data_IF_234189653409
#
_entry.id   IF_234189653409
#
_cell.length_a   1.000
_cell.length_b   1.000
_cell.length_c   1.000
_cell.angle_alpha   90.00
_cell.angle_beta   90.00
_cell.angle_gamma   90.00
#
_symmetry.space_group_name_H-M   'P 1'
#
loop_
_entity.id
_entity.type
_entity.pdbx_description
1 polymer ?
#
# COMPACT_ATOMS: atom_id res chain seq x y z
N UNK A 1 0.54 -27.05 -22.70
CA UNK A 1 -0.43 -27.69 -22.85
C UNK A 1 -1.22 -26.83 -22.52
N UNK A 2 -2.28 -26.22 -23.24
CA UNK A 2 -3.65 -25.07 -22.79
C UNK A 2 -4.17 -26.15 -21.89
N UNK A 3 -4.37 -26.11 -20.60
CA UNK A 3 -5.79 -26.81 -19.65
C UNK A 3 -7.28 -26.43 -20.28
N UNK A 4 -7.59 -27.03 -21.00
CA UNK A 4 -8.75 -26.55 -21.12
C UNK A 4 -9.88 -26.41 -20.08
N UNK A 5 -10.48 -25.22 -20.09
CA UNK A 5 -10.91 -24.61 -18.79
C UNK A 5 -12.41 -25.20 -18.76
N UNK A 6 -12.75 -25.83 -17.73
CA UNK A 6 -14.56 -26.61 -17.49
C UNK A 6 -15.12 -25.79 -18.07
N UNK A 7 -16.56 -26.16 -18.43
CA UNK A 7 -18.14 -25.48 -19.00
C UNK A 7 -17.99 -24.79 -17.75
N UNK A 8 -18.12 -24.85 -16.37
CA UNK A 8 -18.37 -23.89 -15.26
C UNK A 8 -17.17 -22.76 -15.52
N UNK A 9 -16.16 -22.99 -15.53
CA UNK A 9 -15.35 -21.81 -15.49
C UNK A 9 -15.69 -20.91 -17.02
N UNK A 10 -15.91 -21.11 -18.03
CA UNK A 10 -16.57 -20.52 -19.23
C UNK A 10 -17.42 -20.09 -18.93
N UNK A 11 -18.83 -20.71 -18.01
CA UNK A 11 -19.73 -20.20 -18.15
C UNK A 11 -19.86 -18.95 -17.02
N UNK A 12 -18.78 -19.67 -15.85
CA UNK A 12 -18.27 -18.29 -14.66
C UNK A 12 -17.41 -16.89 -15.50
N UNK A 13 -17.05 -17.24 -16.72
CA UNK A 13 -16.42 -15.73 -17.01
C UNK A 13 -17.47 -15.38 -18.13
N UNK A 14 -18.28 -15.43 -18.21
CA UNK A 14 -19.64 -14.48 -18.93
C UNK A 14 -19.81 -13.69 -17.92
N UNK A 15 -20.34 -13.80 -16.53
CA UNK A 15 -20.49 -12.56 -15.47
C UNK A 15 -19.81 -11.51 -15.56
N UNK A 16 -20.47 -10.54 -15.57
CA UNK A 16 -19.45 -9.57 -15.01
C UNK A 16 -18.70 -8.95 -13.86
N UNK A 17 -17.54 -9.04 -14.07
CA UNK A 17 -16.55 -8.90 -12.77
C UNK A 17 -16.83 -8.53 -11.18
N UNK A 18 -17.87 -7.60 -11.37
CA UNK A 18 -18.54 -7.08 -10.07
C UNK A 18 -19.29 -7.88 -9.69
N UNK A 19 -20.21 -8.77 -10.03
CA UNK A 19 -21.09 -9.61 -10.26
C UNK A 19 -20.73 -11.36 -9.44
N UNK A 20 -19.19 -11.49 -10.26
CA UNK A 20 -18.39 -12.88 -9.78
C UNK A 20 -17.68 -12.22 -8.30
N UNK A 21 -17.39 -10.88 -8.19
CA UNK A 21 -16.59 -10.43 -7.10
C UNK A 21 -17.60 -10.74 -6.23
N UNK A 22 -19.20 -10.01 -5.97
CA UNK A 22 -20.19 -9.93 -5.21
C UNK A 22 -20.18 -11.47 -4.69
N UNK A 23 -21.05 -12.29 -5.90
CA UNK A 23 -20.45 -13.80 -5.49
C UNK A 23 -19.94 -14.67 -5.04
N UNK A 24 -18.95 -14.32 -5.08
CA UNK A 24 -17.82 -14.82 -4.34
C UNK A 24 -17.03 -14.96 -2.66
N UNK A 25 -17.42 -13.51 -2.65
CA UNK A 25 -17.39 -12.78 -1.26
C UNK A 25 -18.82 -12.74 -0.29
N UNK A 26 -19.86 -13.37 -0.96
CA UNK A 26 -20.78 -13.89 -0.66
C UNK A 26 -21.15 -15.41 -0.09
N UNK A 27 -20.57 -16.39 -0.73
CA UNK A 27 -20.42 -17.55 -0.55
C UNK A 27 -19.22 -17.67 0.19
N UNK A 28 -18.11 -17.10 0.27
CA UNK A 28 -17.25 -17.29 1.10
C UNK A 28 -17.54 -17.02 2.24
N UNK A 29 -17.91 -15.53 2.95
CA UNK A 29 -18.95 -15.34 4.02
C UNK A 29 -19.66 -16.19 4.54
N UNK A 30 -20.28 -16.95 3.64
CA UNK A 30 -21.60 -17.67 4.27
C UNK A 30 -20.66 -18.98 4.98
N UNK A 31 -19.72 -19.30 3.88
CA UNK A 31 -19.20 -20.94 4.25
C UNK A 31 -17.88 -20.93 5.21
N UNK A 32 -17.65 -19.31 5.67
CA UNK A 32 -16.81 -19.50 6.50
C UNK A 32 -17.15 -19.20 7.91
N UNK A 33 -16.60 -20.03 8.95
CA UNK A 33 -16.88 -19.77 10.03
C UNK A 33 -17.45 -18.67 10.61
N UNK A 34 -18.05 -18.07 11.45
CA UNK A 34 -18.39 -16.86 12.17
C UNK A 34 -17.65 -17.08 13.54
N UNK A 35 -16.91 -16.16 13.83
CA UNK A 35 -16.05 -16.02 15.33
C UNK A 35 -17.26 -15.78 16.42
N UNK A 36 -16.70 -16.37 17.57
CA UNK A 36 -17.48 -16.52 19.12
C UNK A 36 -17.42 -15.27 19.77
N UNK A 37 -17.70 -14.68 20.42
CA UNK A 37 -17.28 -13.31 21.64
C UNK A 37 -15.59 -14.17 22.17
N UNK A 38 -14.98 -13.24 21.98
CA UNK A 38 -13.48 -13.90 22.97
C UNK A 38 -13.10 -12.75 23.67
N UNK A 39 -12.86 -12.80 25.01
CA UNK A 39 -12.33 -12.39 25.88
C UNK A 39 -10.59 -11.86 25.51
N UNK A 40 -10.04 -11.09 25.91
CA UNK A 40 -8.76 -10.33 25.77
C UNK A 40 -8.30 -11.78 26.99
N UNK A 41 -7.18 -12.28 26.26
CA UNK A 41 -6.51 -13.24 27.31
C UNK A 41 -4.46 -12.57 27.14
N UNK A 42 -4.07 -12.18 28.49
CA UNK A 42 -2.67 -12.36 28.11
C UNK A 42 -2.09 -13.61 27.64
N UNK A 43 -0.90 -13.84 26.74
CA UNK A 43 -0.78 -14.51 25.67
C UNK A 43 0.86 -14.42 25.47
N UNK A 44 1.73 -15.29 25.22
CA UNK A 44 3.04 -14.63 24.65
C UNK A 44 3.16 -14.72 22.85
N UNK A 45 3.59 -13.30 22.98
CA UNK A 45 3.49 -13.24 21.58
C UNK A 45 2.42 -12.59 20.79
N UNK A 46 2.44 -13.25 19.36
CA UNK A 46 1.30 -13.07 18.60
C UNK A 46 1.62 -13.68 17.18
N UNK A 47 0.34 -13.87 16.31
CA UNK A 47 0.43 -14.49 14.66
C UNK A 47 -0.03 -13.58 14.13
N UNK A 48 1.04 -13.72 12.71
CA UNK A 48 0.60 -12.07 11.71
C UNK A 48 0.43 -12.92 10.33
N UNK A 49 -0.29 -12.75 9.80
CA UNK A 49 -1.03 -13.98 8.92
C UNK A 49 -0.74 -12.84 7.73
N UNK A 50 -0.36 -12.99 6.43
CA UNK A 50 -0.36 -12.10 5.31
C UNK A 50 0.33 -13.07 4.12
N UNK A 51 0.70 -12.06 2.79
CA UNK A 51 0.95 -12.57 1.83
C UNK A 51 2.57 -12.50 1.78
N UNK A 52 3.26 -12.78 2.75
CA UNK A 52 4.68 -12.90 2.73
C UNK A 52 5.68 -13.09 1.28
N UNK A 53 5.08 -13.94 0.88
CA UNK A 53 5.75 -14.16 -0.68
C UNK A 53 5.20 -13.27 -1.70
N UNK A 54 4.28 -12.59 -1.66
CA UNK A 54 4.02 -11.57 -2.54
C UNK A 54 4.91 -10.27 -2.51
N UNK A 55 5.34 -9.76 -3.97
CA UNK A 55 5.35 -8.06 -3.81
C UNK A 55 4.36 -7.63 -4.05
N UNK A 56 3.68 -7.58 -2.83
CA UNK A 56 2.18 -6.34 -3.01
C UNK A 56 2.32 -5.29 -1.58
N UNK A 57 1.49 -3.84 -1.37
CA UNK A 57 1.64 -3.28 -0.73
C UNK A 57 1.15 -3.98 0.86
N UNK A 58 -0.04 -4.64 0.48
CA UNK A 58 -0.49 -5.46 2.01
C UNK A 58 0.89 -6.46 2.07
N UNK A 59 1.21 -7.28 1.51
CA UNK A 59 2.55 -8.43 1.74
C UNK A 59 3.45 -7.42 2.49
N UNK A 60 4.14 -6.12 2.36
CA UNK A 60 5.02 -5.40 2.61
C UNK A 60 4.38 -4.92 3.87
N UNK A 61 3.26 -4.28 4.30
CA UNK A 61 2.90 -4.04 5.48
C UNK A 61 3.05 -5.04 6.56
N UNK A 62 2.66 -6.61 6.40
CA UNK A 62 2.55 -7.60 7.84
C UNK A 62 4.34 -7.50 7.39
N UNK A 63 5.18 -7.40 6.24
CA UNK A 63 6.99 -7.62 6.73
C UNK A 63 7.26 -6.96 7.36
N UNK A 64 6.81 -5.67 7.70
CA UNK A 64 7.26 -4.32 8.36
C UNK A 64 6.32 -4.56 9.90
N UNK A 65 5.43 -5.20 9.84
CA UNK A 65 4.58 -5.57 11.08
C UNK A 65 5.17 -6.45 12.02
N UNK A 66 5.92 -7.36 10.95
CA UNK A 66 6.56 -8.82 12.10
C UNK A 66 7.96 -7.97 12.61
N UNK A 67 8.68 -7.38 11.36
CA UNK A 67 10.20 -6.68 11.88
C UNK A 67 10.02 -5.89 12.99
N UNK A 68 8.73 -5.17 13.01
CA UNK A 68 8.78 -4.50 14.31
C UNK A 68 8.36 -4.96 15.30
N UNK A 69 7.20 -5.78 15.97
CA UNK A 69 7.43 -6.81 16.87
C UNK A 69 8.38 -7.19 17.11
N UNK A 70 9.37 -7.90 16.36
CA UNK A 70 10.93 -8.55 16.74
C UNK A 70 11.70 -7.13 17.81
N UNK A 71 11.74 -6.31 16.76
CA UNK A 71 12.42 -5.22 17.09
C UNK A 71 11.83 -4.69 18.75
N UNK A 72 10.49 -4.88 19.25
CA UNK A 72 9.91 -4.57 20.49
C UNK A 72 10.14 -5.46 21.52
N UNK A 73 10.38 -6.85 21.11
CA UNK A 73 10.52 -7.92 22.03
C UNK A 73 9.57 -8.97 22.02
N UNK A 74 8.52 -8.37 21.09
CA UNK A 74 7.12 -9.60 21.34
C UNK A 74 7.44 -10.54 20.21
N UNK A 75 7.47 -11.96 20.58
CA UNK A 75 7.49 -12.85 19.82
C UNK A 75 6.58 -13.12 18.70
N UNK A 76 6.80 -13.27 17.38
CA UNK A 76 6.11 -13.01 16.34
C UNK A 76 6.26 -14.41 15.22
N UNK A 77 4.96 -15.54 15.26
CA UNK A 77 5.36 -15.67 14.83
C UNK A 77 3.84 -15.76 13.05
N UNK A 78 4.78 -16.15 11.67
CA UNK A 78 3.94 -16.18 10.62
C UNK A 78 3.90 -16.69 10.06
N UNK A 79 2.26 -16.81 9.71
CA UNK A 79 1.33 -17.56 8.76
C UNK A 79 1.02 -17.04 7.05
N UNK A 80 2.43 -18.05 6.07
CA UNK A 80 2.43 -17.32 4.57
C UNK A 80 0.87 -17.91 4.00
N UNK A 81 0.10 -16.99 3.71
CA UNK A 81 -1.59 -17.27 3.18
C UNK A 81 -1.53 -18.17 1.87
N UNK A 82 -0.58 -17.71 1.23
CA UNK A 82 -0.32 -18.41 -0.07
C UNK A 82 0.79 -19.73 -0.05
N UNK A 83 1.66 -19.91 1.06
CA UNK A 83 2.45 -21.31 0.79
C UNK A 83 2.01 -22.18 2.46
N UNK A 84 1.12 -21.59 2.96
CA UNK A 84 0.46 -22.43 3.87
C UNK A 84 1.20 -22.84 5.21
N UNK A 85 2.16 -22.07 5.76
CA UNK A 85 3.66 -22.57 6.14
C UNK A 85 3.50 -21.50 7.75
N UNK A 86 3.47 -22.21 8.73
CA UNK A 86 3.76 -21.35 10.25
C UNK A 86 5.37 -21.37 10.14
N UNK A 87 5.97 -20.20 10.06
CA UNK A 87 7.39 -19.78 10.99
C UNK A 87 7.31 -18.87 11.73
N UNK A 88 8.82 -18.69 12.65
CA UNK A 88 8.97 -18.38 13.52
C UNK A 88 8.73 -18.08 14.74
N UNK A 89 8.95 -17.16 15.34
CA UNK A 89 8.93 -17.38 16.98
C UNK A 89 7.86 -17.94 17.63
N UNK A 90 8.06 -19.13 18.57
CA UNK A 90 7.20 -19.82 19.15
C UNK A 90 5.89 -18.58 20.19
N UNK A 91 4.65 -19.04 19.87
CA UNK A 91 3.74 -18.37 20.41
C UNK A 91 3.11 -18.88 21.47
N UNK A 92 2.77 -18.04 22.84
CA UNK A 92 1.37 -18.86 23.56
C UNK A 92 0.24 -19.65 23.03
N UNK A 93 -0.50 -20.41 23.36
CA UNK A 93 -1.69 -20.63 23.54
C UNK A 93 -2.49 -19.50 23.72
N UNK A 94 -3.52 -19.04 22.75
CA UNK A 94 -4.62 -17.97 22.96
C UNK A 94 -4.04 -16.41 22.63
N UNK A 95 -2.62 -16.35 22.05
CA UNK A 95 -1.82 -15.72 21.25
C UNK A 95 -2.86 -14.85 20.05
N UNK A 96 -3.15 -13.20 20.06
CA UNK A 96 -3.77 -12.92 18.92
C UNK A 96 -3.76 -13.35 17.65
N UNK A 97 -4.09 -13.42 16.96
CA UNK A 97 -3.98 -13.83 15.29
C UNK A 97 -4.34 -12.15 14.50
N UNK A 98 -3.57 -11.77 14.10
CA UNK A 98 -3.68 -10.41 12.72
C UNK A 98 -3.93 -11.49 11.60
N UNK A 99 -4.75 -10.95 10.33
CA UNK A 99 -4.71 -11.36 9.40
C UNK A 99 -4.42 -10.08 8.37
N UNK A 100 -3.55 -9.70 7.92
CA UNK A 100 -2.88 -8.64 7.29
C UNK A 100 -3.72 -9.31 5.62
N UNK A 101 -5.18 -9.00 5.38
CA UNK A 101 -5.59 -9.24 3.97
C UNK A 101 -7.05 -8.59 3.85
N UNK A 102 -7.35 -7.86 2.97
CA UNK A 102 -8.23 -7.33 3.21
C UNK A 102 -9.90 -8.16 3.08
N UNK A 103 -10.93 -6.91 3.21
CA UNK A 103 -11.84 -7.82 4.11
C UNK A 103 -12.80 -8.73 2.74
N UNK A 104 -12.79 -8.58 1.70
CA UNK A 104 -13.12 -9.59 0.40
C UNK A 104 -12.88 -10.55 0.42
N UNK A 105 -11.45 -10.51 0.68
CA UNK A 105 -10.56 -12.22 0.82
C UNK A 105 -10.23 -12.67 1.66
N UNK A 106 -10.62 -12.19 3.34
CA UNK A 106 -10.71 -12.49 4.86
C UNK A 106 -11.34 -13.93 4.87
N UNK A 107 -12.38 -13.95 4.58
CA UNK A 107 -13.05 -15.14 4.96
C UNK A 107 -12.94 -16.52 4.04
N UNK A 108 -12.65 -16.22 2.66
CA UNK A 108 -11.72 -17.19 2.11
C UNK A 108 -10.33 -17.93 2.38
N UNK A 109 -9.40 -16.54 3.26
CA UNK A 109 -8.31 -17.18 3.66
C UNK A 109 -8.88 -17.99 4.97
N UNK A 110 -9.63 -17.37 5.49
CA UNK A 110 -9.85 -18.41 6.87
C UNK A 110 -11.10 -20.06 6.61
N UNK A 111 -10.96 -19.87 5.35
CA UNK A 111 -11.80 -21.55 4.89
C UNK A 111 -10.57 -22.25 5.12
N UNK A 112 -9.20 -21.94 4.88
CA UNK A 112 -8.25 -22.77 3.86
C UNK A 112 -7.19 -22.44 5.46
N UNK A 113 -7.59 -21.88 6.05
CA UNK A 113 -6.65 -21.45 7.85
C UNK A 113 -7.32 -22.81 8.01
N UNK A 114 -6.17 -23.39 8.83
CA UNK A 114 -6.12 -24.52 9.72
C UNK A 114 -6.91 -23.89 10.73
N UNK A 115 -8.00 -24.95 11.78
CA UNK A 115 -8.90 -24.43 12.65
C UNK A 115 -7.89 -24.11 14.26
N UNK A 116 -6.87 -24.77 14.29
CA UNK A 116 -6.04 -24.76 15.67
C UNK A 116 -5.49 -23.03 15.72
N UNK A 117 -5.04 -22.96 14.51
CA UNK A 117 -4.74 -21.09 14.34
C UNK A 117 -5.85 -20.31 14.83
N UNK A 118 -6.81 -20.35 14.66
CA UNK A 118 -7.64 -19.32 14.87
C UNK A 118 -8.70 -19.29 16.25
N UNK A 119 -8.92 -20.99 16.34
CA UNK A 119 -9.57 -21.23 17.28
C UNK A 119 -9.28 -20.73 18.61
N UNK A 120 -9.59 -19.87 19.62
CA UNK A 120 -9.52 -19.78 21.15
C UNK A 120 -8.49 -18.67 20.72
N UNK A 121 -8.62 -18.12 19.79
CA UNK A 121 -7.68 -16.81 19.41
C UNK A 121 -8.45 -15.58 19.23
N UNK A 122 -8.11 -14.01 19.85
CA UNK A 122 -8.30 -12.87 19.52
C UNK A 122 -7.99 -12.42 17.96
N UNK A 123 -9.16 -12.36 16.97
CA UNK A 123 -8.71 -12.51 15.96
C UNK A 123 -9.18 -11.21 15.12
N UNK A 124 -7.96 -10.60 14.42
CA UNK A 124 -7.57 -9.06 14.40
C UNK A 124 -7.92 -9.20 12.42
N UNK A 125 -8.80 -8.24 11.60
CA UNK A 125 -8.43 -7.92 10.54
C UNK A 125 -7.41 -6.68 10.16
N UNK A 126 -6.30 -6.80 9.67
CA UNK A 126 -5.57 -5.41 9.28
C UNK A 126 -5.91 -5.21 7.47
N UNK A 127 -6.82 -4.34 7.50
CA UNK A 127 -7.42 -3.59 6.16
C UNK A 127 -6.96 -2.36 5.81
N UNK A 128 -6.53 -2.61 4.52
CA UNK A 128 -6.44 -0.78 3.75
C UNK A 128 -7.68 -1.13 2.92
N UNK A 129 -7.95 0.48 2.90
CA UNK A 129 -8.77 0.71 1.72
C UNK A 129 -8.98 2.74 1.63
N UNK A 130 -8.80 3.07 0.23
CA UNK A 130 -8.68 4.19 -0.41
C UNK A 130 -9.77 4.80 -0.89
N UNK A 131 -11.06 4.76 -0.37
CA UNK A 131 -11.92 5.63 -0.89
C UNK A 131 -12.24 6.08 1.00
N UNK A 132 -12.93 7.23 1.07
CA UNK A 132 -13.85 7.79 2.71
C UNK A 132 -15.25 6.59 3.19
N UNK A 133 -15.36 5.65 1.74
CA UNK A 133 -16.24 4.92 1.79
C UNK A 133 -16.48 3.28 2.08
N UNK A 134 -16.62 2.35 2.30
CA UNK A 134 -16.10 1.13 1.85
C UNK A 134 -17.42 0.30 1.14
N UNK A 135 -16.86 -0.44 0.36
CA UNK A 135 -17.94 -0.61 -0.51
C UNK A 135 -18.82 -2.01 0.45
N UNK A 136 -20.52 -2.09 0.32
CA UNK A 136 -21.36 -3.06 0.91
C UNK A 136 -20.91 -4.34 0.81
N UNK A 137 -19.81 -4.86 0.38
CA UNK A 137 -19.61 -6.48 0.14
C UNK A 137 -18.37 -6.53 1.46
N UNK A 138 -17.94 -5.43 1.91
CA UNK A 138 -17.13 -5.80 3.18
C UNK A 138 -18.00 -5.72 4.52
N UNK A 139 -19.09 -6.03 4.25
CA UNK A 139 -19.64 -5.63 5.44
C UNK A 139 -20.05 -7.06 5.91
N UNK A 140 -19.91 -8.17 5.00
CA UNK A 140 -19.98 -9.63 5.35
C UNK A 140 -18.72 -9.58 6.03
N UNK A 141 -17.49 -9.51 5.55
CA UNK A 141 -16.34 -9.46 6.13
C UNK A 141 -16.22 -9.39 7.94
N UNK A 142 -17.64 -8.54 8.47
CA UNK A 142 -17.02 -8.12 9.79
C UNK A 142 -17.40 -9.20 11.29
N UNK A 143 -18.54 -10.58 10.37
CA UNK A 143 -18.37 -11.57 11.52
C UNK A 143 -17.10 -12.51 11.35
N UNK A 144 -16.23 -12.48 10.67
CA UNK A 144 -15.10 -13.18 10.51
C UNK A 144 -13.89 -12.42 11.26
N UNK A 145 -14.07 -11.03 12.17
CA UNK A 145 -13.10 -10.41 12.96
C UNK A 145 -13.45 -9.82 14.15
N UNK A 146 -12.57 -9.85 15.25
CA UNK A 146 -13.27 -9.50 16.76
C UNK A 146 -12.73 -7.79 16.64
N UNK A 147 -12.27 -7.09 15.76
CA UNK A 147 -11.50 -5.88 15.99
C UNK A 147 -10.87 -6.14 14.28
N UNK A 148 -10.74 -4.43 13.98
CA UNK A 148 -10.58 -3.81 12.93
C UNK A 148 -9.04 -3.13 13.13
N UNK A 149 -8.08 -3.27 12.38
CA UNK A 149 -6.82 -2.46 12.58
C UNK A 149 -6.86 -1.55 11.45
N UNK A 150 -6.29 -0.55 11.11
CA UNK A 150 -6.31 0.46 9.75
C UNK A 150 -5.43 0.94 9.56
N UNK A 151 -5.06 1.32 8.41
CA UNK A 151 -3.08 2.06 8.55
C UNK A 151 -3.11 3.48 8.47
N UNK A 152 -4.14 4.19 8.84
CA UNK A 152 -4.44 5.23 8.55
C UNK A 152 -5.90 5.97 9.33
N UNK A 153 -5.91 6.81 9.94
CA UNK A 153 -7.12 7.69 10.62
C UNK A 153 -8.19 7.73 9.09
N UNK A 154 -8.07 8.59 7.65
CA UNK A 154 -8.38 8.16 7.02
C UNK A 154 -9.30 6.72 6.68
N UNK A 155 -8.21 5.83 6.82
CA UNK A 155 -9.06 4.26 6.29
C UNK A 155 -9.88 4.08 7.53
N UNK A 156 -9.42 4.28 9.18
CA UNK A 156 -10.36 3.74 9.97
C UNK A 156 -11.84 4.69 10.09
N UNK A 157 -11.73 5.58 9.42
CA UNK A 157 -12.92 6.41 9.46
C UNK A 157 -13.77 5.47 8.44
N UNK A 158 -13.31 4.98 7.60
CA UNK A 158 -14.40 4.67 6.50
C UNK A 158 -14.83 3.33 7.67
N UNK A 159 -14.02 2.67 7.96
CA UNK A 159 -14.10 1.22 8.83
C UNK A 159 -15.40 1.26 10.27
N UNK A 160 -15.17 2.69 10.78
CA UNK A 160 -16.10 2.79 11.63
C UNK A 160 -17.79 2.29 11.05
N UNK A 161 -17.96 2.70 9.98
CA UNK A 161 -19.03 2.14 9.51
C UNK A 161 -19.66 0.63 9.64
N UNK A 162 -18.75 -0.46 9.88
CA UNK A 162 -18.73 -1.56 9.72
C UNK A 162 -19.57 -2.30 11.10
N UNK A 163 -19.35 -1.38 12.10
CA UNK A 163 -19.87 -2.07 13.59
C UNK A 163 -18.94 -2.86 14.35
N UNK A 164 -17.65 -2.47 14.20
CA UNK A 164 -16.36 -3.32 14.90
C UNK A 164 -15.27 -2.42 15.19
N UNK A 165 -15.12 -3.34 16.30
CA UNK A 165 -13.92 -1.98 17.03
C UNK A 165 -12.53 -1.65 15.99
N UNK A 166 -12.54 -0.42 15.74
CA UNK A 166 -11.55 -0.29 15.05
C UNK A 166 -10.30 0.72 15.66
N UNK A 167 -9.19 -0.05 15.47
CA UNK A 167 -8.22 0.49 15.80
C UNK A 167 -7.39 1.36 14.95
N UNK A 168 -6.85 2.45 14.60
CA UNK A 168 -5.70 2.73 13.67
C UNK A 168 -4.15 2.28 14.50
N UNK A 169 -3.55 1.26 13.31
CA UNK A 169 -2.59 0.62 13.55
C UNK A 169 -1.47 1.16 12.01
N UNK A 170 -0.59 2.32 12.26
CA UNK A 170 -0.07 2.84 11.40
C UNK A 170 1.13 2.10 10.59
N UNK A 171 2.03 1.64 9.66
CA UNK A 171 3.06 1.15 9.48
C UNK A 171 4.40 1.15 9.69
N UNK A 172 4.72 0.77 10.47
CA UNK A 172 5.96 1.42 11.48
C UNK A 172 7.43 1.64 10.36
N UNK A 173 7.14 2.30 9.53
CA UNK A 173 8.02 2.55 7.99
C UNK A 173 9.53 3.23 9.01
N UNK A 174 9.21 3.86 10.41
CA UNK A 174 10.13 4.73 11.11
C UNK A 174 10.78 4.14 12.17
N UNK A 175 10.76 2.87 12.39
CA UNK A 175 10.88 2.04 13.35
C UNK A 175 12.35 1.47 12.88
N UNK A 176 11.96 0.54 11.55
CA UNK A 176 13.37 -0.53 11.08
C UNK A 176 13.81 0.77 10.16
N UNK A 177 15.52 0.01 10.29
CA UNK A 177 16.11 0.45 9.49
C UNK A 177 15.71 0.22 7.88
N UNK A 178 15.65 1.18 6.95
CA UNK A 178 15.23 0.54 5.64
C UNK A 178 16.74 0.21 5.49
N UNK A 179 16.78 -0.88 4.49
CA UNK A 179 18.14 -1.39 3.94
C UNK A 179 18.27 -1.75 2.98
N UNK A 180 18.60 -0.49 2.11
CA UNK A 180 18.89 -0.95 0.34
C UNK A 180 19.89 -1.52 -0.29
N UNK A 181 20.15 -2.13 -0.90
CA UNK A 181 21.54 -2.13 -1.65
C UNK A 181 22.29 -1.55 -1.89
N UNK A 182 23.50 -1.67 -2.11
CA UNK A 182 24.83 -0.77 -2.71
C UNK A 182 24.54 -0.32 -4.01
N UNK A 183 23.20 -0.84 -4.68
CA UNK A 183 23.59 -0.35 -6.21
C UNK A 183 22.93 1.17 -5.80
N UNK A 184 23.52 1.94 -7.05
CA UNK A 184 23.56 3.17 -7.73
C UNK A 184 23.43 3.51 -8.63
N UNK A 185 23.34 4.77 -9.23
CA UNK A 185 23.03 5.51 -9.94
C UNK A 185 23.55 4.84 -11.61
N UNK A 186 24.82 4.12 -11.48
CA UNK A 186 25.59 3.68 -12.81
C UNK A 186 24.55 1.70 -12.88
N UNK A 187 24.23 1.47 -11.61
CA UNK A 187 23.94 -0.33 -11.69
C UNK A 187 22.25 -0.36 -12.14
N UNK A 188 22.06 1.13 -11.92
CA UNK A 188 21.00 0.92 -13.12
C UNK A 188 20.64 2.04 -14.23
N UNK A 189 21.77 1.86 -14.62
CA UNK A 189 21.87 2.87 -15.65
C UNK A 189 21.16 4.57 -15.66
N UNK A 190 21.26 4.88 -14.31
CA UNK A 190 20.88 6.32 -14.77
C UNK A 190 21.64 7.24 -15.16
N UNK A 191 21.39 8.13 -15.94
CA UNK A 191 22.42 9.27 -16.05
C UNK A 191 22.86 10.14 -14.23
N UNK A 192 24.35 10.47 -14.23
CA UNK A 192 24.77 10.78 -13.48
C UNK A 192 24.34 12.43 -12.59
N UNK A 193 24.40 13.16 -14.44
CA UNK A 193 24.13 14.80 -13.71
C UNK A 193 22.91 15.06 -14.83
N UNK A 194 21.82 14.39 -13.48
CA UNK A 194 20.29 14.54 -14.08
C UNK A 194 19.36 14.67 -12.88
N UNK A 195 18.76 15.21 -12.90
CA UNK A 195 17.57 15.31 -11.73
C UNK A 195 16.56 14.22 -11.97
N UNK A 196 16.36 13.28 -11.51
CA UNK A 196 15.86 11.82 -11.39
C UNK A 196 14.41 12.20 -10.77
N UNK A 197 13.20 12.23 -11.14
CA UNK A 197 11.78 12.44 -10.97
C UNK A 197 11.31 10.78 -10.48
N UNK A 198 11.25 10.21 -9.68
CA UNK A 198 11.01 8.54 -9.59
C UNK A 198 9.76 8.55 -9.45
N UNK A 199 8.20 7.93 -9.87
CA UNK A 199 7.37 7.60 -9.73
C UNK A 199 7.25 6.06 -9.71
N UNK A 200 6.53 5.19 -8.66
CA UNK A 200 6.81 3.98 -8.02
C UNK A 200 5.26 3.60 -7.77
N UNK A 201 4.42 2.90 -8.60
CA UNK A 201 3.32 1.88 -8.57
C UNK A 201 3.51 0.54 -8.98
N UNK A 202 1.85 -0.11 -8.66
CA UNK A 202 1.69 -1.32 -9.55
C UNK A 202 0.15 -1.10 -10.22
N UNK A 203 0.71 -1.43 -11.00
CA UNK A 203 -0.75 -1.56 -11.90
C UNK A 203 -2.13 -2.26 -11.70
N UNK A 204 -2.01 -3.14 -10.56
CA UNK A 204 -2.90 -4.12 -9.82
C UNK A 204 -3.54 -3.26 -9.21
N UNK A 205 -2.83 -2.04 -8.05
CA UNK A 205 -3.63 -0.89 -7.90
C UNK A 205 -4.64 0.00 -8.27
N UNK A 206 -4.97 0.36 -9.38
CA UNK A 206 -5.86 0.83 -10.19
C UNK A 206 -4.65 2.28 -10.79
N UNK A 207 -4.70 1.76 -12.24
CA UNK A 207 -4.20 3.20 -12.99
C UNK A 207 -4.39 4.43 -12.77
N UNK A 208 -5.78 4.91 -12.90
CA UNK A 208 -6.57 5.73 -12.61
C UNK A 208 -6.17 6.67 -11.20
N UNK A 209 -5.96 5.62 -10.21
CA UNK A 209 -6.14 6.18 -9.22
C UNK A 209 -4.56 6.86 -8.67
N UNK A 210 -3.94 6.02 -9.36
CA UNK A 210 -2.22 6.16 -9.41
C UNK A 210 -1.74 7.48 -10.38
N UNK A 211 -2.56 7.92 -11.31
CA UNK A 211 -2.34 9.13 -11.98
C UNK A 211 -1.01 8.83 -12.80
N UNK A 212 -0.67 7.90 -13.32
CA UNK A 212 0.50 8.16 -14.39
C UNK A 212 0.40 9.47 -15.36
N UNK A 213 -1.07 9.42 -16.42
CA UNK A 213 -1.11 10.18 -16.94
C UNK A 213 -0.99 11.37 -16.72
N UNK A 214 -1.79 12.00 -15.87
CA UNK A 214 -1.09 13.23 -15.32
C UNK A 214 -0.07 13.57 -14.74
N UNK A 215 0.75 12.71 -14.12
CA UNK A 215 2.00 12.99 -13.50
C UNK A 215 2.82 13.20 -14.96
N UNK A 216 2.92 12.32 -16.06
CA UNK A 216 3.53 12.77 -18.06
C UNK A 216 3.01 13.95 -17.73
N UNK A 217 1.89 14.46 -17.83
CA UNK A 217 1.58 15.69 -18.45
C UNK A 217 2.39 16.68 -17.49
N UNK A 218 1.92 16.79 -16.23
CA UNK A 218 3.05 17.39 -15.35
C UNK A 218 4.59 17.79 -15.58
N UNK A 219 4.92 16.61 -15.47
CA UNK A 219 6.04 16.48 -16.01
C UNK A 219 6.56 16.85 -17.46
N UNK A 220 6.12 16.52 -18.15
CA UNK A 220 5.84 17.71 -19.78
C UNK A 220 5.97 19.11 -19.51
N UNK A 221 4.70 19.34 -18.98
CA UNK A 221 4.97 20.91 -18.44
C UNK A 221 5.90 21.66 -18.21
N UNK A 222 6.26 20.50 -16.95
CA UNK A 222 7.57 21.53 -15.96
C UNK A 222 8.62 21.62 -17.25
N UNK A 223 9.11 20.56 -17.84
CA UNK A 223 11.07 20.73 -18.24
C UNK A 223 10.56 20.21 -20.02
N UNK A 224 9.77 19.58 -20.33
CA UNK A 224 9.69 19.84 -22.16
C UNK A 224 10.62 18.32 -22.37
N UNK A 225 11.29 18.45 -23.24
CA UNK A 225 12.59 17.68 -23.67
C UNK A 225 14.09 17.68 -23.23
N UNK A 226 14.25 18.65 -22.02
CA UNK A 226 15.17 18.79 -20.94
C UNK A 226 16.08 17.74 -20.98
N UNK A 227 17.22 17.33 -21.40
CA UNK A 227 18.32 16.04 -21.19
C UNK A 227 18.72 15.95 -19.70
N UNK A 228 18.67 17.29 -18.62
CA UNK A 228 19.27 16.61 -17.99
C UNK A 228 18.16 16.63 -16.29
N UNK A 229 16.76 16.54 -17.32
CA UNK A 229 16.21 15.91 -16.20
C UNK A 229 15.17 14.46 -16.75
N UNK A 230 15.03 13.29 -15.81
CA UNK A 230 14.51 12.25 -16.26
C UNK A 230 12.87 11.86 -15.35
N UNK A 231 11.74 11.52 -15.43
CA UNK A 231 10.79 11.11 -15.16
C UNK A 231 11.11 9.52 -15.08
N UNK A 232 11.49 9.08 -14.19
CA UNK A 232 11.70 7.41 -14.20
C UNK A 232 10.21 6.85 -13.66
N UNK A 233 9.32 6.26 -13.68
CA UNK A 233 8.32 5.23 -14.17
C UNK A 233 9.05 4.08 -13.53
N UNK A 234 9.03 3.59 -12.19
CA UNK A 234 8.48 1.81 -12.12
C UNK A 234 6.97 1.63 -11.70
N UNK A 235 6.71 0.73 -12.59
CA UNK A 235 5.69 -0.07 -13.06
C UNK A 235 5.79 -1.41 -12.77
N UNK A 236 5.03 -2.08 -11.54
CA UNK A 236 4.90 -3.48 -11.44
C UNK A 236 3.62 -4.16 -11.61
N UNK A 237 3.56 -5.48 -11.59
CA UNK A 237 2.73 -6.19 -12.05
C UNK A 237 1.72 -5.85 -13.67
N UNK A 238 2.69 -5.40 -14.89
CA UNK A 238 2.49 -5.05 -16.21
C UNK A 238 1.83 -6.47 -16.75
N UNK A 239 2.16 -7.28 -16.84
CA UNK A 239 2.14 -8.58 -17.33
C UNK A 239 0.49 -8.98 -17.41
N UNK A 240 -0.09 -8.36 -16.29
CA UNK A 240 -1.65 -8.65 -15.95
C UNK A 240 -2.53 -7.45 -16.41
N UNK A 241 -1.58 -6.40 -17.17
CA UNK A 241 -2.54 -5.08 -17.23
C UNK A 241 -1.90 -4.74 -18.77
N UNK A 242 -1.47 -5.32 -20.19
CA UNK A 242 -0.70 -4.59 -21.06
C UNK A 242 -1.35 -3.45 -21.61
N UNK A 243 -3.05 -3.45 -21.36
CA UNK A 243 -3.65 -2.12 -22.40
C UNK A 243 -3.80 -1.14 -21.71
N UNK A 244 -3.16 -1.05 -19.99
CA UNK A 244 -2.73 0.53 -19.33
C UNK A 244 -1.55 0.22 -19.45
N UNK A 245 -0.76 -0.68 -19.46
CA UNK A 245 1.02 -0.06 -19.78
C UNK A 245 1.06 0.47 -21.00
N UNK A 246 0.29 -0.33 -22.24
CA UNK A 246 0.17 0.46 -23.63
C UNK A 246 -0.45 1.84 -23.84
N UNK A 247 -1.28 2.67 -22.67
CA UNK A 247 -1.60 3.87 -22.54
C UNK A 247 -0.49 4.46 -22.07
N UNK A 248 -0.11 4.17 -21.16
CA UNK A 248 1.24 4.81 -20.34
C UNK A 248 2.11 5.06 -21.11
N UNK A 249 2.79 4.21 -22.29
CA UNK A 249 3.46 4.33 -23.28
C UNK A 249 3.26 5.63 -24.38
N UNK A 250 2.25 5.35 -24.63
CA UNK A 250 1.72 6.14 -25.50
C UNK A 250 1.45 7.92 -25.40
N UNK A 251 1.34 8.03 -23.92
CA UNK A 251 1.25 9.25 -23.05
C UNK A 251 2.34 9.87 -23.04
N UNK A 252 3.67 9.04 -22.76
CA UNK A 252 4.57 9.43 -22.58
C UNK A 252 5.27 10.19 -24.36
N UNK A 253 4.60 10.24 -25.51
CA UNK A 253 4.87 10.50 -26.71
C UNK A 253 6.27 10.42 -27.20
N UNK A 254 7.07 9.52 -27.04
CA UNK A 254 8.18 8.84 -27.84
C UNK A 254 8.88 10.46 -26.43
N UNK A 255 8.70 10.79 -25.33
CA UNK A 255 9.92 11.89 -24.72
C UNK A 255 10.93 10.87 -24.56
N UNK A 256 12.49 11.43 -24.77
CA UNK A 256 13.30 11.01 -24.45
C UNK A 256 14.09 10.84 -22.33
N UNK A 257 13.37 11.57 -22.56
CA UNK A 257 13.48 12.25 -20.38
C UNK A 257 12.79 11.22 -19.96
N UNK A 258 11.69 10.67 -20.46
CA UNK A 258 10.75 9.61 -19.50
C UNK A 258 10.78 8.34 -20.10
N UNK A 259 11.49 7.34 -18.74
CA UNK A 259 12.02 6.22 -18.72
C UNK A 259 10.44 5.44 -18.47
N UNK A 260 10.42 3.95 -18.82
CA UNK A 260 9.40 3.40 -17.88
C UNK A 260 9.75 2.19 -18.19
N UNK A 261 10.23 1.75 -16.19
CA UNK A 261 10.57 0.24 -15.75
C UNK A 261 9.84 -0.63 -15.68
N UNK A 262 9.43 -2.01 -16.16
CA UNK A 262 8.53 -2.94 -16.15
C UNK A 262 9.45 -4.06 -15.32
N UNK A 263 10.49 -4.21 -15.40
CA UNK A 263 11.69 -5.54 -14.35
C UNK A 263 11.16 -5.71 -12.88
N UNK A 264 11.36 -6.63 -12.64
CA UNK A 264 10.93 -6.83 -10.75
C UNK A 264 12.25 -6.46 -10.16
N UNK A 265 12.13 -6.14 -8.83
CA UNK A 265 12.97 -5.57 -8.01
C UNK A 265 12.74 -6.31 -6.89
N UNK A 266 14.04 -6.54 -6.24
CA UNK A 266 13.65 -7.00 -4.78
C UNK A 266 13.60 -5.68 -4.04
N UNK A 267 12.65 -5.97 -2.79
CA UNK A 267 12.34 -4.69 -1.98
C UNK A 267 13.58 -4.10 -1.35
N UNK A 268 14.80 -4.31 -1.10
CA UNK A 268 16.25 -3.95 -1.37
C UNK A 268 16.63 -2.96 -2.59
N UNK A 269 16.52 -3.34 -3.57
CA UNK A 269 16.48 -3.08 -4.60
C UNK A 269 15.79 -1.48 -5.05
N UNK A 270 14.74 -2.17 -4.90
CA UNK A 270 13.54 -0.84 -5.00
C UNK A 270 13.92 0.26 -3.97
N UNK A 271 14.10 0.37 -2.56
CA UNK A 271 14.76 1.19 -2.33
C UNK A 271 15.96 2.31 -2.24
N UNK A 272 17.19 1.05 -2.89
CA UNK A 272 18.19 1.42 -3.72
C UNK A 272 17.76 2.29 -4.75
N UNK A 273 17.15 2.11 -5.53
CA UNK A 273 15.98 2.86 -6.59
C UNK A 273 15.56 4.43 -6.34
N UNK A 274 15.15 4.13 -4.77
CA UNK A 274 14.34 5.46 -4.63
C UNK A 274 15.50 6.34 -3.75
N UNK A 275 16.69 5.55 -3.26
CA UNK A 275 17.84 6.40 -2.73
C UNK A 275 18.36 7.04 -4.19
N UNK A 276 18.66 6.70 -5.81
CA UNK A 276 19.00 7.18 -6.57
C UNK A 276 18.53 8.16 -6.81
N UNK A 277 16.96 8.48 -6.87
CA UNK A 277 16.40 9.60 -7.02
C UNK A 277 15.97 11.29 -6.34
N UNK A 278 16.24 11.84 -7.28
CA UNK A 278 15.86 12.92 -6.25
C UNK A 278 15.16 13.66 -5.56
N UNK A 279 13.97 13.24 -6.26
CA UNK A 279 12.63 13.86 -6.00
C UNK A 279 11.41 12.44 -6.20
N UNK A 280 10.81 12.32 -5.56
CA UNK A 280 10.00 11.46 -5.61
C UNK A 280 8.44 11.58 -5.33
N UNK A 281 7.78 11.43 -6.75
CA UNK A 281 6.51 11.99 -6.88
C UNK A 281 5.24 11.07 -7.05
N UNK A 282 4.52 11.80 -6.41
CA UNK A 282 2.82 10.75 -6.16
C UNK A 282 1.70 11.61 -6.29
N UNK A 283 1.23 11.95 -7.69
CA UNK A 283 -0.23 12.15 -7.90
C UNK A 283 -1.10 11.52 -7.38
N UNK A 284 -1.30 10.74 -6.80
CA UNK A 284 -2.21 9.55 -6.81
C UNK A 284 -3.68 10.04 -6.34
N UNK A 285 -4.72 10.05 -6.59
CA UNK A 285 -6.05 10.14 -6.19
C UNK A 285 -6.74 9.85 -4.84
N UNK A 286 -5.79 8.94 -4.36
CA UNK A 286 -6.55 8.50 -3.18
C UNK A 286 -5.35 6.97 -2.69
N UNK A 287 -4.53 7.21 -1.23
CA UNK A 287 -4.29 6.27 -0.58
C UNK A 287 -4.84 5.46 0.89
N UNK A 288 -4.37 4.66 1.04
CA UNK A 288 -5.06 3.54 2.63
C UNK A 288 -4.06 4.09 3.79
N UNK A 289 -2.95 4.59 2.96
CA UNK A 289 -1.01 4.74 3.56
C UNK A 289 -0.68 5.79 3.38
N UNK A 290 0.13 5.51 2.19
CA UNK A 290 1.01 5.65 1.16
C UNK A 290 2.33 4.92 1.40
N UNK A 291 2.60 4.25 1.55
CA UNK A 291 3.97 2.89 1.80
C UNK A 291 4.97 3.80 1.06
N UNK A 292 4.64 4.00 -0.67
CA UNK A 292 6.11 4.65 -1.00
C UNK A 292 6.67 5.83 -1.13
N UNK A 293 5.30 6.57 -0.44
CA UNK A 293 5.44 7.82 0.07
C UNK A 293 6.65 8.06 1.18
N UNK A 294 5.70 7.67 2.35
CA UNK A 294 6.14 6.88 3.80
C UNK A 294 7.91 6.72 3.61
N UNK A 295 8.13 5.52 2.51
CA UNK A 295 9.73 4.85 2.44
C UNK A 295 10.25 5.69 1.67
N UNK A 296 9.95 6.22 1.17
CA UNK A 296 10.63 7.59 0.49
C UNK A 296 11.24 8.59 1.42
N UNK A 297 10.20 8.71 2.27
CA UNK A 297 10.25 10.44 3.41
C UNK A 297 11.58 9.53 4.31
N UNK A 298 11.25 8.04 4.78
CA UNK A 298 12.27 7.56 5.74
C UNK A 298 13.76 7.39 5.22
N UNK A 299 13.71 7.72 3.68
CA UNK A 299 14.66 7.84 2.35
C UNK A 299 15.74 9.28 2.79
N UNK A 300 14.77 9.66 3.35
CA UNK A 300 15.57 11.35 2.94
C UNK A 300 14.82 12.24 1.71
N UNK A 301 14.25 11.43 0.85
CA UNK A 301 13.81 11.85 -0.10
C UNK A 301 12.92 12.99 -0.50
N UNK A 302 13.54 14.15 -1.22
CA UNK A 302 11.96 15.31 -1.40
C UNK A 302 10.81 14.31 -2.26
N UNK A 303 9.81 14.83 -1.17
CA UNK A 303 8.58 13.97 -2.00
C UNK A 303 7.33 15.40 -2.10
N UNK A 304 7.10 15.00 -3.31
CA UNK A 304 6.24 15.97 -3.85
C UNK A 304 5.02 15.09 -4.10
N UNK A 305 3.67 15.13 -3.31
CA UNK A 305 2.41 14.83 -3.36
C UNK A 305 1.43 14.95 -3.32
N UNK A 306 0.00 14.15 -3.68
CA UNK A 306 -1.19 14.94 -3.45
C UNK A 306 -1.49 15.18 -2.09
N UNK A 307 -1.91 16.50 -2.28
CA UNK A 307 -2.83 17.05 -0.41
C UNK A 307 -3.77 16.30 -0.20
N UNK A 308 -4.45 15.04 -0.20
CA UNK A 308 -4.75 14.35 -0.50
C UNK A 308 -5.13 12.74 0.43
N UNK A 309 -5.62 12.47 1.73
CA UNK A 309 -5.99 11.02 2.17
C UNK A 309 -4.92 10.99 3.28
N UNK A 310 -4.68 9.32 3.18
CA UNK A 310 -3.80 9.24 4.32
C UNK A 310 -2.39 9.94 4.39
N UNK A 311 -1.58 9.98 2.94
CA UNK A 311 -0.35 11.17 3.00
C UNK A 311 -0.60 12.03 3.62
N UNK A 312 -1.63 12.92 4.13
CA UNK A 312 -1.65 14.35 4.65
C UNK A 312 -1.76 13.63 6.27
N UNK A 313 -1.69 12.58 6.62
CA UNK A 313 -1.58 12.51 8.13
C UNK A 313 0.18 12.40 8.17
N UNK A 314 1.36 12.43 7.41
CA UNK A 314 2.48 12.23 7.97
C UNK A 314 3.28 13.36 7.08
N UNK A 315 2.79 13.58 5.86
CA UNK A 315 3.32 14.88 4.72
C UNK A 315 2.42 16.00 5.08
N UNK A 316 3.59 17.48 4.83
CA UNK A 316 2.95 18.77 4.90
C UNK A 316 4.24 19.39 3.95
N UNK A 317 3.67 20.69 4.21
CA UNK A 317 4.55 21.87 3.62
C UNK A 317 6.38 21.61 4.39
N UNK A 318 6.15 21.21 5.55
CA UNK A 318 7.62 21.56 6.20
C UNK A 318 8.21 20.14 5.70
N UNK A 319 7.85 19.07 6.11
CA UNK A 319 8.75 17.69 4.73
C UNK A 319 8.75 17.40 3.71
N UNK A 320 7.62 18.41 3.27
CA UNK A 320 7.59 17.56 1.26
C UNK A 320 6.61 18.77 0.57
N UNK A 321 6.40 18.43 -0.16
CA UNK A 321 5.48 19.33 -1.32
C UNK A 321 4.15 18.97 -2.03
N UNK A 322 3.20 19.18 -0.66
CA UNK A 322 1.84 19.33 -1.04
C UNK A 322 1.27 19.63 -2.22
N UNK A 323 0.78 18.98 -3.46
CA UNK A 323 -0.06 19.44 -4.75
C UNK A 323 -1.32 19.51 -4.47
N UNK A 324 -2.16 20.82 -4.34
CA UNK A 324 -3.39 21.15 -4.42
C UNK A 324 -4.49 19.76 -4.96
N UNK A 325 -5.69 19.89 -5.24
CA UNK A 325 -6.82 18.99 -5.74
C UNK A 325 -7.77 19.87 -5.78
N UNK A 326 -8.54 19.02 -6.60
CA UNK A 326 -10.47 18.90 -6.76
C UNK A 326 -11.01 17.55 -6.44
N UNK A 327 -11.84 17.63 -5.47
CA UNK A 327 -12.62 16.36 -5.73
C UNK A 327 -13.64 16.43 -6.78
N UNK A 328 -13.21 15.24 -7.21
CA UNK A 328 -14.15 14.16 -8.39
C UNK A 328 -14.81 12.87 -7.96
N UNK A 329 -15.72 12.89 -8.89
CA UNK A 329 -16.45 11.70 -8.28
C UNK A 329 -14.85 10.09 -8.56
N UNK A 330 -15.82 9.31 -8.03
CA UNK A 330 -14.34 8.06 -7.93
C UNK A 330 -14.56 7.14 -9.01
N UNK A 331 -14.39 7.24 -9.72
CA UNK A 331 -14.76 6.01 -11.30
C UNK A 331 -13.52 5.38 -11.21
N UNK A 332 -13.25 4.30 -11.28
CA UNK A 332 -12.22 3.17 -11.42
C UNK A 332 -12.77 2.06 -12.63
N UNK A 333 -12.27 2.39 -14.17
CA UNK A 333 -13.02 1.53 -15.15
C UNK A 333 -13.05 -0.17 -14.32
N UNK A 334 -12.19 -0.59 -13.36
CA UNK A 334 -11.69 -1.85 -13.14
C UNK A 334 -12.92 -2.01 -11.92
N UNK A 335 -13.86 -0.90 -11.68
CA UNK A 335 -15.24 -1.62 -10.11
C UNK A 335 -14.45 -1.71 -9.55
N UNK A 336 -13.82 -1.69 -9.16
CA UNK A 336 -13.19 -1.75 -7.41
C UNK A 336 -13.04 -0.95 -6.56
N UNK A 337 -12.57 0.79 -7.33
CA UNK A 337 -12.76 1.65 -6.79
C UNK A 337 -13.54 2.55 -7.27
N UNK A 338 -14.88 2.27 -8.19
CA UNK A 338 -16.23 2.83 -8.57
C UNK A 338 -17.26 3.22 -7.99
N UNK A 339 -16.54 4.12 -7.06
CA UNK A 339 -18.23 4.76 -5.79
C UNK A 339 -18.98 5.73 -6.46
N UNK A 340 -19.72 5.71 -7.05
CA UNK A 340 -20.62 7.57 -7.62
C UNK A 340 -20.62 8.37 -6.33
N UNK A 341 -20.76 7.95 -5.54
CA UNK A 341 -21.83 8.44 -4.47
C UNK A 341 -20.46 9.50 -3.35
N UNK A 342 -19.09 8.84 -3.68
CA UNK A 342 -18.22 9.27 -2.89
C UNK A 342 -16.71 9.38 -4.40
N UNK A 343 -15.91 10.57 -3.78
CA UNK A 343 -14.92 11.40 -4.01
C UNK A 343 -13.69 10.71 -3.76
N UNK A 344 -12.98 11.40 -4.80
CA UNK A 344 -10.99 10.87 -4.52
C UNK A 344 -10.98 12.38 -5.24
N UNK A 345 -9.11 12.57 -5.22
CA UNK A 345 -9.20 13.83 -5.52
C UNK A 345 -8.87 13.57 -6.92
N UNK A 346 -8.81 14.58 -7.71
CA UNK A 346 -8.14 14.87 -9.34
C UNK A 346 -7.15 16.14 -8.80
N UNK A 347 -5.30 15.57 -8.64
CA UNK A 347 -4.21 16.67 -8.20
C UNK A 347 -4.28 17.66 -9.19
N UNK A 348 -4.18 18.68 -9.17
CA UNK A 348 -4.02 19.88 -9.75
C UNK A 348 -2.63 20.14 -10.47
N UNK A 349 -2.48 20.16 -11.80
CA UNK A 349 -1.35 20.33 -12.69
C UNK A 349 -0.41 20.92 -12.87
N UNK A 350 -1.08 22.05 -12.60
CA UNK A 350 0.08 23.56 -12.49
C UNK A 350 0.45 23.72 -10.88
N UNK A 351 -0.11 23.23 -10.02
CA UNK A 351 0.36 22.92 -8.51
C UNK A 351 1.75 21.87 -8.84
N UNK A 352 1.33 20.98 -9.24
CA UNK A 352 2.22 19.69 -9.71
C UNK A 352 3.63 20.39 -10.25
N UNK A 353 3.04 21.42 -11.50
CA UNK A 353 4.33 21.75 -12.35
C UNK A 353 5.14 23.10 -11.58
N UNK A 354 4.47 23.81 -10.39
CA UNK A 354 5.12 24.65 -9.67
C UNK A 354 6.10 23.91 -8.97
N UNK A 355 5.45 22.55 -8.40
CA UNK A 355 6.18 21.86 -7.29
C UNK A 355 7.55 21.31 -7.62
N UNK A 356 7.67 20.39 -9.24
CA UNK A 356 8.26 19.55 -9.78
C UNK A 356 9.65 20.96 -9.98
N UNK A 357 9.47 22.58 -10.74
CA UNK A 357 10.13 22.89 -11.01
C UNK A 357 10.83 23.69 -10.17
N UNK A 358 10.31 24.11 -9.08
CA UNK A 358 10.86 24.28 -7.54
C UNK A 358 11.98 23.21 -6.77
N UNK A 359 11.51 21.74 -6.78
CA UNK A 359 12.48 21.05 -6.58
C UNK A 359 13.77 20.58 -7.31
N UNK A 360 13.36 21.04 -8.62
CA UNK A 360 14.49 20.68 -9.83
C UNK A 360 15.38 21.44 -9.26
N UNK A 361 15.02 22.72 -9.05
CA UNK A 361 15.54 24.00 -9.13
C UNK A 361 16.95 24.13 -7.87
N UNK A 362 16.09 23.49 -6.84
CA UNK A 362 16.84 24.01 -5.59
C UNK A 362 16.81 22.95 -4.85
N UNK A 363 18.84 22.18 -5.37
CA UNK A 363 19.07 21.34 -4.38
C UNK A 363 18.93 21.53 -2.68
N UNK A 364 19.19 22.44 -2.22
CA UNK A 364 19.16 22.75 -0.76
C UNK A 364 18.05 22.33 -0.12
N UNK A 365 16.53 22.96 -0.97
CA UNK A 365 15.24 22.75 -0.47
C UNK A 365 14.76 21.16 -0.74
N UNK A 366 15.61 20.37 -1.70
CA UNK A 366 15.23 18.74 -1.87
C UNK A 366 16.00 18.42 -0.28
N UNK A 367 17.18 18.55 0.06
CA UNK A 367 17.67 18.02 1.21
C UNK A 367 17.33 18.36 2.57
N UNK A 368 16.91 20.25 2.61
CA UNK A 368 16.30 20.46 3.63
C UNK A 368 14.67 19.52 3.58
N UNK A 369 14.32 19.67 3.05
CA UNK A 369 12.65 18.69 3.15
C UNK A 369 13.11 17.50 3.32
N UNK A 370 14.21 16.56 2.45
CA UNK A 370 14.26 15.10 2.88
C UNK A 370 14.88 14.96 4.11
N UNK A 371 15.64 16.05 4.77
CA UNK A 371 15.94 15.54 6.35
C UNK A 371 14.76 15.93 7.24
N UNK A 372 13.99 16.92 6.82
CA UNK A 372 12.73 17.12 7.73
C UNK A 372 11.78 15.45 7.49
N UNK A 373 11.77 15.16 6.33
CA UNK A 373 11.02 13.66 5.84
C UNK A 373 11.08 12.94 6.64
N UNK A 374 12.51 12.77 6.52
CA UNK A 374 13.13 11.41 7.52
C UNK A 374 12.76 11.23 8.91
N UNK A 375 13.24 12.94 9.52
CA UNK A 375 12.72 12.96 10.97
C UNK A 375 11.38 12.65 11.35
N UNK A 376 10.40 13.39 10.11
CA UNK A 376 9.05 13.32 10.81
C UNK A 376 8.52 11.57 10.55
N UNK A 377 9.00 10.60 9.40
CA UNK A 377 9.04 9.49 9.44
C UNK A 377 9.35 8.80 10.83
N UNK A 378 10.34 8.86 11.02
CA UNK A 378 11.30 8.47 12.29
C UNK A 378 10.65 8.39 13.47
N UNK A 379 10.05 9.85 14.04
CA UNK A 379 9.02 10.00 15.18
C UNK A 379 8.14 9.88 15.36
N UNK A 380 6.87 9.81 13.72
CA UNK A 380 5.42 9.56 14.19
C UNK A 380 5.18 7.81 13.49
N UNK A 381 5.97 7.37 12.66
CA UNK A 381 5.67 5.97 12.75
C UNK A 381 6.64 5.58 13.30
N UNK A 382 7.32 5.45 14.12
CA UNK A 382 7.96 4.78 15.25
C UNK A 382 7.52 3.18 15.74
N UNK A 383 6.29 2.64 15.21
CA UNK A 383 5.69 1.71 15.94
C UNK A 383 4.94 1.82 16.80
N UNK A 384 4.58 2.96 17.52
CA UNK A 384 4.23 3.52 19.17
C UNK A 384 2.83 2.78 18.44
N UNK A 385 2.12 2.96 17.88
CA UNK A 385 0.74 2.49 17.60
C UNK A 385 0.33 0.69 17.57
N UNK A 386 1.66 0.20 17.08
CA UNK A 386 1.85 -1.10 16.55
C UNK A 386 1.82 -1.75 18.36
N UNK A 387 2.48 -1.59 18.61
CA UNK A 387 3.12 -2.16 20.31
C UNK A 387 1.94 -1.58 21.17
N UNK A 388 1.16 -0.49 20.98
CA UNK A 388 -0.19 -0.14 21.94
C UNK A 388 -1.12 -1.35 21.67
N UNK A 389 -1.30 -1.20 20.31
CA UNK A 389 -2.43 -2.25 19.92
C UNK A 389 -1.90 -3.48 20.16
N UNK A 390 -1.01 -4.14 19.75
CA UNK A 390 -0.27 -5.47 20.30
C UNK A 390 -0.70 -5.50 21.89
N UNK A 391 -0.37 -4.86 22.51
CA UNK A 391 -0.32 -5.03 24.37
C UNK A 391 -1.88 -5.02 24.69
N UNK A 392 -2.58 -4.52 23.72
CA UNK A 392 -4.31 -3.93 24.25
C UNK A 392 -4.89 -5.41 23.32
N UNK A 393 -4.66 -6.10 22.68
CA UNK A 393 -5.35 -7.67 22.22
C UNK A 393 -4.73 -8.75 23.35
N UNK A 394 -3.82 -8.34 23.90
CA UNK A 394 -3.07 -9.38 25.22
C UNK A 394 -1.67 -9.86 24.43
N UNK A 395 -1.44 -9.85 23.31
CA UNK A 395 0.12 -9.77 23.33
C UNK A 395 0.74 -9.57 24.09
N UNK A 396 2.24 -10.17 24.11
CA UNK A 396 3.25 -10.21 25.75
C UNK A 396 4.43 -10.60 25.18
N UNK A 397 5.23 -9.99 25.75
CA UNK A 397 6.69 -9.99 25.36
C UNK A 397 7.11 -11.73 25.92
#
# INVERSE_FOLDING_TARGET
MKQSLSFFHKLWQLLPAGSRRRFFAWVTAFAAPALRPHRIVPAHGMIVAGEFSRSSGLGEGARLMVRALRDMNIPCATWDIDRRVLEGDATGPGAPLVIHVNAPMLPYVQLFMPRWLRTGRRVIGYWAWELPVVPQTWRHARRHVHEIWAPSHFTAQAFRTLGRPVRVVEHPVGLAEQKPTDRDRVSFGLPENCVIVLVSFSLSSSMVRKSPIETIEAFRAAFGKRSDRLLLMKIGHTEHYPEDLAEIRAATGGAPNIRIETGQLSGADRLALTVCADIVLSLHRSEGFGLVVAEAMSLGRCVIATDWSATTEFLDGTCGLPVSYTLVPARDPRGIWDMPDTKWALPDRDAAVTALRAAAADPDLRSRLGANARQRITTRLNGATLREAALAVGARP
#
